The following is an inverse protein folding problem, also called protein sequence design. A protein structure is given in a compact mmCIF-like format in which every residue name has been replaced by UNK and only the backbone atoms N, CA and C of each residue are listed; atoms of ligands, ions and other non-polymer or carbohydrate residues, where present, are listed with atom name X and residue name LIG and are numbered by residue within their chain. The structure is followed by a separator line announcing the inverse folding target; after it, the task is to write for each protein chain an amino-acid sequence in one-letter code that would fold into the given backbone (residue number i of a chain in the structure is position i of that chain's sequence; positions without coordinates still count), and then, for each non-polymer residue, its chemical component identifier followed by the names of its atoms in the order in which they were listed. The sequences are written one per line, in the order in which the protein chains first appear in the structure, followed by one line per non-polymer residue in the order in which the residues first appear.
data_IF_815861218759
#
_entry.id   IF_815861218759
#
_cell.length_a   1.000
_cell.length_b   1.000
_cell.length_c   1.000
_cell.angle_alpha   90.00
_cell.angle_beta   90.00
_cell.angle_gamma   90.00
#
_symmetry.space_group_name_H-M   'P 1'
#
loop_
_entity.id
_entity.type
_entity.pdbx_description
1 polymer ?
#
# COMPACT_ATOMS: atom_id res chain seq x y z
N UNK A 1 16.34 -29.77 22.57
CA UNK A 1 18.04 -29.38 22.55
C UNK A 1 18.10 -28.90 20.49
N UNK A 2 17.98 -27.78 20.27
CA UNK A 2 17.88 -26.14 20.25
C UNK A 2 17.18 -25.36 19.56
N UNK A 3 16.05 -24.63 20.25
CA UNK A 3 15.91 -23.30 20.47
C UNK A 3 15.19 -22.55 18.66
N UNK A 4 14.34 -22.81 18.93
CA UNK A 4 13.22 -22.14 18.15
C UNK A 4 13.05 -20.48 18.50
N UNK A 5 14.43 -19.98 18.67
CA UNK A 5 14.23 -17.82 18.97
C UNK A 5 15.32 -17.97 17.76
N UNK A 6 14.75 -16.88 17.22
CA UNK A 6 15.20 -15.85 16.53
C UNK A 6 15.38 -15.63 14.85
N UNK A 7 13.93 -15.80 14.72
CA UNK A 7 13.71 -15.37 13.25
C UNK A 7 13.00 -13.90 13.30
N UNK A 8 13.55 -12.66 14.35
CA UNK A 8 12.89 -11.67 14.20
C UNK A 8 13.83 -10.42 14.35
N UNK A 9 14.69 -10.46 13.10
CA UNK A 9 15.30 -9.29 12.60
C UNK A 9 15.59 -9.15 11.07
N UNK A 10 14.31 -9.11 10.34
CA UNK A 10 14.60 -8.79 9.05
C UNK A 10 15.26 -7.22 9.04
N UNK A 11 16.25 -7.00 9.16
CA UNK A 11 17.21 -5.87 8.53
C UNK A 11 18.43 -6.72 7.82
N UNK A 12 19.04 -6.81 6.70
CA UNK A 12 19.63 -7.13 5.82
C UNK A 12 20.41 -5.78 5.80
N UNK A 13 21.48 -5.33 7.04
CA UNK A 13 22.41 -4.45 6.52
C UNK A 13 23.48 -5.11 7.70
N UNK A 14 24.81 -5.18 6.90
CA UNK A 14 25.98 -5.78 7.36
C UNK A 14 26.41 -4.71 8.75
N UNK A 15 26.68 -5.58 9.76
CA UNK A 15 26.52 -4.72 10.74
C UNK A 15 28.23 -3.64 11.04
N UNK A 16 28.83 -3.50 9.53
CA UNK A 16 29.94 -2.87 9.00
C UNK A 16 29.66 -1.46 8.77
N UNK A 17 28.06 -1.11 8.33
CA UNK A 17 27.62 0.14 8.08
C UNK A 17 27.37 1.20 8.94
N UNK A 18 27.94 1.80 9.74
CA UNK A 18 27.55 2.38 10.68
C UNK A 18 28.18 3.90 10.58
N UNK A 19 29.17 4.28 9.41
CA UNK A 19 29.78 5.41 8.86
C UNK A 19 29.11 6.11 7.82
N UNK A 20 27.91 5.36 7.31
CA UNK A 20 27.32 5.95 5.76
C UNK A 20 26.07 6.85 6.80
N UNK A 21 26.13 7.49 6.89
CA UNK A 21 24.29 8.13 6.96
C UNK A 21 23.51 8.34 5.31
N UNK A 22 23.59 7.08 4.81
CA UNK A 22 22.53 6.82 4.37
C UNK A 22 20.78 6.93 4.71
N UNK A 23 20.10 7.90 4.62
CA UNK A 23 19.44 8.14 4.22
C UNK A 23 18.05 7.42 4.05
N UNK A 24 17.46 5.88 4.70
CA UNK A 24 17.05 4.91 3.77
C UNK A 24 16.15 4.99 2.62
N UNK A 25 16.39 5.19 1.38
CA UNK A 25 15.52 5.68 0.61
C UNK A 25 14.65 4.15 0.65
N UNK A 26 15.07 3.56 0.75
CA UNK A 26 13.93 1.70 0.77
C UNK A 26 13.28 1.77 2.04
N UNK A 27 11.87 2.01 2.05
CA UNK A 27 10.80 1.49 2.67
C UNK A 27 10.53 -0.28 2.45
N UNK A 28 9.71 -1.03 3.39
CA UNK A 28 9.29 -2.46 3.11
C UNK A 28 9.08 -2.77 1.44
N UNK A 29 10.34 -3.47 1.02
CA UNK A 29 9.99 -3.40 -0.57
C UNK A 29 8.92 -4.37 -0.72
N UNK A 30 8.46 -5.83 -0.28
CA UNK A 30 7.79 -6.67 0.06
C UNK A 30 6.53 -5.61 0.53
N UNK A 31 6.29 -5.85 1.05
CA UNK A 31 4.97 -4.49 1.84
C UNK A 31 4.40 -3.40 -0.01
N UNK A 32 5.53 -2.92 0.02
CA UNK A 32 5.00 -2.05 -1.63
C UNK A 32 4.85 -2.78 -2.42
N UNK A 33 5.31 -4.08 -2.51
CA UNK A 33 4.65 -4.82 -3.80
C UNK A 33 3.32 -5.26 -4.06
N UNK A 34 2.95 -5.80 -2.30
CA UNK A 34 1.94 -6.33 -2.39
C UNK A 34 0.99 -5.25 -1.96
N UNK A 35 1.22 -4.21 -1.67
CA UNK A 35 0.27 -3.09 -2.24
C UNK A 35 -0.27 -2.95 -3.70
N UNK A 36 1.33 -2.73 -4.45
CA UNK A 36 0.99 -2.24 -6.10
C UNK A 36 -0.10 -3.88 -6.77
N UNK A 37 0.20 -5.12 -6.04
CA UNK A 37 -0.51 -6.06 -6.86
C UNK A 37 -1.99 -5.99 -5.78
N UNK A 38 -2.28 -5.51 -4.73
CA UNK A 38 -3.53 -5.33 -3.98
C UNK A 38 -4.48 -4.39 -5.03
N UNK A 39 -3.63 -3.37 -5.84
CA UNK A 39 -4.34 -2.14 -6.24
C UNK A 39 -4.45 -2.78 -7.56
N UNK A 40 -3.74 -3.65 -8.52
CA UNK A 40 -3.77 -4.13 -9.53
C UNK A 40 -5.77 -4.92 -9.80
N UNK A 41 -5.19 -5.93 -8.33
CA UNK A 41 -6.72 -6.98 -8.40
C UNK A 41 -7.70 -5.84 -7.50
N UNK A 42 -7.56 -5.22 -7.66
CA UNK A 42 -9.16 -3.97 -7.12
C UNK A 42 -9.33 -3.27 -8.67
N UNK A 43 -8.25 -3.84 -9.35
CA UNK A 43 -8.95 -2.95 -11.30
C UNK A 43 -10.80 -3.63 -11.24
N UNK A 44 -10.68 -4.90 -10.69
CA UNK A 44 -12.43 -5.61 -10.91
C UNK A 44 -12.95 -5.27 -10.47
N UNK A 45 -13.08 -4.15 -9.56
CA UNK A 45 -14.39 -3.66 -8.80
C UNK A 45 -14.28 -2.24 -9.58
N UNK A 46 -15.54 -2.14 -9.75
CA UNK A 46 -15.82 -0.54 -10.67
C UNK A 46 -15.38 0.81 -9.98
N UNK A 47 -15.45 0.74 -8.68
CA UNK A 47 -15.39 2.12 -8.29
C UNK A 47 -13.98 2.59 -8.26
N UNK A 48 -12.80 1.60 -8.44
CA UNK A 48 -11.69 1.29 -8.61
C UNK A 48 -11.10 1.59 -9.79
N UNK A 49 -11.84 1.11 -10.61
CA UNK A 49 -11.36 1.27 -12.18
C UNK A 49 -12.05 2.64 -12.81
N UNK A 50 -12.77 3.27 -12.21
CA UNK A 50 -13.36 4.35 -12.55
C UNK A 50 -12.20 5.44 -12.09
N UNK A 51 -11.67 4.92 -10.64
CA UNK A 51 -10.83 6.22 -10.22
C UNK A 51 -9.41 5.98 -11.07
N UNK A 52 -9.12 5.02 -11.39
CA UNK A 52 -7.95 4.43 -12.09
C UNK A 52 -7.79 5.48 -13.78
N UNK A 53 -9.34 4.84 -14.51
CA UNK A 53 -9.29 5.61 -15.55
C UNK A 53 -9.21 7.53 -15.54
N UNK A 54 -9.73 7.66 -14.53
CA UNK A 54 -9.97 9.35 -14.01
C UNK A 54 -8.12 9.39 -14.31
N UNK A 55 -7.55 8.81 -13.34
CA UNK A 55 -6.01 9.30 -12.97
C UNK A 55 -5.20 9.16 -14.40
N UNK A 56 -5.69 8.13 -15.28
CA UNK A 56 -5.04 7.66 -16.65
C UNK A 56 -5.64 9.03 -17.60
N UNK A 57 -6.91 9.59 -17.29
CA UNK A 57 -7.33 10.43 -18.34
C UNK A 57 -6.44 12.28 -17.57
N UNK A 58 -6.17 12.46 -16.79
CA UNK A 58 -5.41 13.53 -15.94
C UNK A 58 -3.64 13.27 -16.66
N UNK A 59 -3.56 12.73 -17.57
CA UNK A 59 -2.30 12.14 -18.25
C UNK A 59 -1.13 11.96 -17.47
N UNK A 60 -1.44 11.16 -16.36
CA UNK A 60 -0.34 10.54 -15.59
C UNK A 60 -0.10 8.89 -16.11
N UNK A 61 0.63 8.43 -16.06
CA UNK A 61 1.25 7.24 -16.34
C UNK A 61 0.70 6.00 -15.74
N UNK A 62 0.50 5.10 -16.19
CA UNK A 62 -0.28 3.55 -15.62
C UNK A 62 0.20 3.52 -14.55
N UNK A 63 1.41 3.32 -14.10
CA UNK A 63 2.12 2.88 -13.17
C UNK A 63 1.94 3.71 -11.94
N UNK A 64 1.80 5.28 -12.25
CA UNK A 64 1.77 6.27 -11.19
C UNK A 64 0.28 6.19 -10.77
N UNK A 65 -1.05 5.94 -11.95
CA UNK A 65 -2.34 6.01 -11.53
C UNK A 65 -2.37 4.55 -10.21
N UNK A 66 -1.50 3.43 -10.42
CA UNK A 66 -1.53 2.42 -10.08
C UNK A 66 -1.23 2.47 -8.22
N UNK A 67 -0.17 3.93 -8.53
CA UNK A 67 0.66 3.77 -7.11
C UNK A 67 -0.34 4.64 -6.36
N UNK A 68 -1.37 5.93 -6.97
CA UNK A 68 -2.14 6.96 -6.13
C UNK A 68 -3.56 5.95 -6.25
N UNK A 69 -3.89 4.73 -6.96
CA UNK A 69 -4.74 3.76 -6.17
C UNK A 69 -4.58 2.92 -5.25
N UNK A 70 -3.25 2.43 -5.00
CA UNK A 70 -2.54 1.75 -3.78
C UNK A 70 -2.55 2.73 -2.41
N UNK A 71 -2.20 4.20 -2.29
CA UNK A 71 -2.40 5.14 -1.62
C UNK A 71 -3.49 5.43 -1.28
N UNK A 72 -4.71 5.24 -1.94
CA UNK A 72 -6.16 5.42 -1.82
C UNK A 72 -6.65 4.10 -0.90
N UNK A 73 -6.11 2.90 -1.21
CA UNK A 73 -6.88 1.89 -0.78
C UNK A 73 -6.07 1.71 1.04
N UNK A 74 -4.49 2.06 0.72
CA UNK A 74 -3.44 2.32 2.34
C UNK A 74 -5.18 3.45 3.40
N UNK A 75 -5.29 4.38 2.64
CA UNK A 75 -6.25 5.52 3.43
C UNK A 75 -7.37 4.68 3.87
N UNK A 76 -7.97 3.97 3.08
CA UNK A 76 -9.11 2.97 3.47
C UNK A 76 -9.16 1.82 4.16
N UNK A 77 -8.04 1.04 4.24
CA UNK A 77 -7.37 0.15 5.25
C UNK A 77 -7.06 0.62 6.68
N UNK A 78 -6.35 2.25 6.70
CA UNK A 78 -5.57 2.79 7.77
C UNK A 78 -7.18 3.39 8.61
N UNK A 79 -8.06 3.67 7.68
CA UNK A 79 -9.38 4.27 8.12
C UNK A 79 -10.34 3.04 8.91
N UNK A 80 -10.47 2.06 8.38
CA UNK A 80 -11.26 0.98 9.00
C UNK A 80 -10.91 0.78 10.44
N UNK A 81 -9.97 0.35 11.27
CA UNK A 81 -9.71 0.21 12.32
C UNK A 81 -9.76 1.27 13.09
N UNK A 82 -9.41 2.60 12.39
CA UNK A 82 -9.53 3.44 13.23
C UNK A 82 -11.09 4.19 13.54
N UNK A 83 -11.92 4.05 12.53
CA UNK A 83 -13.22 4.34 12.72
C UNK A 83 -14.11 2.90 13.00
N UNK A 84 -13.64 2.04 13.72
CA UNK A 84 -14.47 0.78 13.73
C UNK A 84 -15.23 -0.11 12.38
N UNK A 85 -15.47 0.59 11.41
CA UNK A 85 -16.21 0.55 10.19
C UNK A 85 -15.85 -0.39 9.70
N UNK A 86 -16.83 -1.23 9.00
CA UNK A 86 -15.98 -2.35 8.48
C UNK A 86 -15.84 -1.64 6.89
N UNK A 87 -15.37 -2.54 5.75
CA UNK A 87 -15.25 -2.28 4.31
C UNK A 87 -16.76 -2.11 4.12
N UNK A 88 -16.99 -1.28 2.89
CA UNK A 88 -18.41 -1.16 2.16
C UNK A 88 -17.59 -1.01 0.81
N UNK A 89 -17.47 -2.14 -0.38
CA UNK A 89 -17.92 -1.78 -1.20
C UNK A 89 -18.84 -0.83 -1.90
N UNK A 90 -18.73 0.38 -2.38
CA UNK A 90 -19.11 1.12 -2.85
C UNK A 90 -18.41 2.69 -2.53
N UNK A 91 -19.35 3.74 -3.42
CA UNK A 91 -18.96 5.35 -3.47
C UNK A 91 -19.06 5.61 -2.46
N UNK A 92 -17.65 6.41 -1.55
CA UNK A 92 -18.00 6.92 -0.63
C UNK A 92 -18.87 7.85 -0.11
N UNK A 93 -19.52 8.50 -1.11
CA UNK A 93 -20.49 9.98 -0.93
C UNK A 93 -21.65 9.05 -0.49
N UNK A 94 -21.87 8.04 -0.85
CA UNK A 94 -23.31 7.89 -0.04
C UNK A 94 -23.46 7.24 1.40
N UNK A 95 -22.62 7.66 2.34
CA UNK A 95 -22.19 7.52 3.38
C UNK A 95 -22.51 9.22 4.22
N UNK A 96 -22.87 10.15 3.44
CA UNK A 96 -23.51 11.47 3.63
C UNK A 96 -25.45 11.51 3.62
N UNK A 97 -26.23 10.41 3.40
CA UNK A 97 -27.56 10.72 3.54
C UNK A 97 -27.90 9.75 5.15
#
# INVERSE_FOLDING_TARGET
MAEYLRADMLTTFSATSIRGEHRRRGGNIRLKRALYLSAFASLRDQASREYDDRKRAEGEDHRSALICLARRRTNVLYAMPHRGTPYRSGNPTAIAA
#
